data_IF_415735398623
#
_entry.id   IF_415735398623
#
_cell.length_a   1.000
_cell.length_b   1.000
_cell.length_c   1.000
_cell.angle_alpha   90.00
_cell.angle_beta   90.00
_cell.angle_gamma   90.00
#
_symmetry.space_group_name_H-M   'P 1'
#
loop_
_entity.id
_entity.type
_entity.pdbx_description
1 polymer ?
#
# COMPACT_ATOMS: atom_id res chain seq x y z
N UNK A 1 11.40 20.06 -7.70
CA UNK A 1 10.04 19.99 -6.88
C UNK A 1 8.83 19.44 -7.54
N UNK A 2 8.60 17.95 -7.43
CA UNK A 2 7.26 17.44 -7.77
C UNK A 2 6.27 17.83 -7.37
N UNK A 3 5.40 18.46 -8.54
CA UNK A 3 3.82 19.31 -8.05
C UNK A 3 3.42 18.28 -6.96
N UNK A 4 2.58 18.11 -5.87
CA UNK A 4 2.10 17.23 -5.26
C UNK A 4 0.68 16.87 -5.55
N UNK A 5 -0.08 15.58 -5.83
CA UNK A 5 -1.02 15.77 -5.96
C UNK A 5 -2.34 16.34 -5.50
N UNK A 6 -2.96 16.73 -5.57
CA UNK A 6 -4.43 17.43 -5.26
C UNK A 6 -5.24 16.24 -4.33
N UNK A 7 -5.10 16.33 -3.03
CA UNK A 7 -5.97 15.42 -2.25
C UNK A 7 -7.63 15.94 -2.07
N UNK A 8 -7.95 17.41 -2.20
CA UNK A 8 -9.07 17.86 -2.26
C UNK A 8 -10.10 17.95 -3.35
N UNK A 9 -9.23 17.16 -4.39
CA UNK A 9 -9.78 16.16 -5.61
C UNK A 9 -11.10 15.76 -5.81
N UNK A 10 -12.56 15.46 -6.14
CA UNK A 10 -13.26 14.42 -5.66
C UNK A 10 -12.85 13.41 -5.96
N UNK A 11 -13.37 11.97 -5.65
CA UNK A 11 -13.07 10.40 -5.90
C UNK A 11 -14.29 10.17 -6.53
N UNK A 12 -13.68 9.44 -7.63
CA UNK A 12 -14.27 9.04 -8.57
C UNK A 12 -14.10 7.43 -8.55
N UNK A 13 -15.32 6.28 -9.02
CA UNK A 13 -15.27 5.26 -8.75
C UNK A 13 -14.61 4.29 -10.28
N UNK A 14 -13.15 3.93 -9.40
CA UNK A 14 -12.54 3.36 -10.73
C UNK A 14 -12.73 2.18 -10.67
N UNK A 15 -12.63 0.90 -9.75
CA UNK A 15 -13.10 -0.13 -9.62
C UNK A 15 -14.44 0.31 -8.77
N UNK A 16 -15.68 -0.72 -8.59
CA UNK A 16 -16.61 -0.52 -7.65
C UNK A 16 -17.60 -1.77 -7.28
N UNK A 17 -17.17 -2.11 -5.84
CA UNK A 17 -17.26 -3.26 -5.40
C UNK A 17 -17.38 -4.33 -6.34
N UNK A 18 -16.04 -4.60 -6.49
CA UNK A 18 -15.51 -5.91 -7.03
C UNK A 18 -15.84 -7.34 -5.92
N UNK A 19 -16.36 -8.42 -6.63
CA UNK A 19 -16.32 -9.31 -5.93
C UNK A 19 -14.86 -9.85 -5.32
N UNK A 20 -15.30 -10.95 -4.36
CA UNK A 20 -14.37 -11.33 -3.25
C UNK A 20 -13.33 -11.75 -3.72
N UNK A 21 -11.96 -11.30 -3.50
CA UNK A 21 -10.93 -11.69 -4.06
C UNK A 21 -10.53 -13.34 -3.49
N UNK A 22 -9.67 -13.88 -3.54
CA UNK A 22 -9.17 -14.94 -2.92
C UNK A 22 -9.32 -15.53 -1.96
N UNK A 23 -9.12 -14.71 -0.79
CA UNK A 23 -9.48 -15.08 0.27
C UNK A 23 -10.19 -14.27 0.59
N UNK A 24 -11.52 -14.70 2.07
CA UNK A 24 -12.64 -14.00 2.20
C UNK A 24 -12.54 -12.82 3.12
N UNK A 25 -11.21 -12.42 3.06
CA UNK A 25 -10.36 -11.13 3.86
C UNK A 25 -10.52 -9.64 3.14
N UNK A 26 -10.19 -8.82 3.62
CA UNK A 26 -10.22 -7.29 3.15
C UNK A 26 -9.11 -7.54 2.29
N UNK A 27 -8.77 -6.56 1.23
CA UNK A 27 -7.87 -6.19 0.92
C UNK A 27 -7.17 -5.37 1.77
N UNK A 28 -5.79 -5.56 1.68
CA UNK A 28 -4.71 -4.79 2.54
C UNK A 28 -3.73 -3.69 2.13
N UNK A 29 -3.14 -4.28 0.93
CA UNK A 29 -2.51 -3.02 -0.22
C UNK A 29 -2.92 -3.16 -1.99
N UNK A 30 -2.53 -2.69 -2.97
CA UNK A 30 -2.41 -2.67 -3.81
C UNK A 30 -1.87 -1.86 -4.74
N UNK A 31 -1.10 -2.40 -5.70
CA UNK A 31 -0.04 -1.65 -6.93
C UNK A 31 -0.27 -2.13 -8.61
N UNK A 32 -0.04 -0.89 -8.67
CA UNK A 32 -0.23 -0.82 -10.36
C UNK A 32 1.43 -1.27 -11.45
N UNK A 33 0.85 -2.32 -12.28
CA UNK A 33 2.55 -3.14 -13.35
C UNK A 33 1.49 -1.91 -14.31
N UNK A 34 2.05 -1.29 -14.40
CA UNK A 34 1.25 -0.06 -15.57
C UNK A 34 1.50 -0.45 -16.86
N UNK A 35 2.99 -0.83 -17.19
CA UNK A 35 3.13 -1.37 -18.90
C UNK A 35 2.53 -2.15 -19.17
N UNK A 36 2.13 -3.80 -18.06
CA UNK A 36 1.09 -4.66 -18.57
C UNK A 36 -0.28 -4.55 -18.29
N UNK A 37 -0.36 -3.42 -17.21
CA UNK A 37 -1.80 -3.40 -17.53
C UNK A 37 -2.81 -4.03 -16.35
N UNK A 38 -1.88 -5.02 -15.37
CA UNK A 38 -2.25 -5.55 -14.33
C UNK A 38 -2.47 -4.87 -12.96
N UNK A 39 -3.01 -5.24 -12.08
CA UNK A 39 -3.69 -4.57 -10.59
C UNK A 39 -2.44 -6.03 -9.50
N UNK A 40 -2.35 -5.40 -8.93
CA UNK A 40 -1.85 -6.44 -7.45
C UNK A 40 -2.20 -6.18 -6.63
N UNK A 41 -3.30 -7.09 -5.66
CA UNK A 41 -3.50 -6.39 -4.55
C UNK A 41 -3.45 -8.04 -3.69
N UNK A 42 -2.68 -7.29 -2.04
CA UNK A 42 -2.36 -8.41 -0.87
C UNK A 42 -3.76 -8.53 -0.29
N UNK A 43 -3.97 -9.45 0.69
CA UNK A 43 -5.06 -9.44 1.27
C UNK A 43 -3.77 -10.68 2.44
N UNK A 44 -4.61 -10.55 4.14
CA UNK A 44 -4.10 -11.10 4.87
C UNK A 44 -4.69 -12.43 4.71
N UNK A 45 -4.43 -13.56 4.75
CA UNK A 45 -5.20 -15.33 4.65
C UNK A 45 -5.94 -15.36 6.23
N UNK A 46 -6.91 -15.85 5.94
CA UNK A 46 -8.01 -16.18 6.74
C UNK A 46 -7.71 -16.29 8.13
N UNK A 47 -6.87 -17.38 7.91
CA UNK A 47 -6.30 -18.33 9.46
C UNK A 47 -4.70 -17.31 9.55
N UNK A 48 -4.48 -16.42 8.55
CA UNK A 48 -2.74 -16.38 8.41
C UNK A 48 -2.33 -14.74 9.40
N UNK A 49 -3.07 -14.08 10.76
CA UNK A 49 -2.93 -12.83 10.54
C UNK A 49 -1.86 -12.85 12.20
N UNK A 50 -1.60 -14.21 12.56
CA UNK A 50 -0.70 -13.96 13.60
C UNK A 50 1.01 -14.75 12.90
N UNK A 51 0.94 -15.09 11.58
CA UNK A 51 2.18 -15.51 10.91
C UNK A 51 2.43 -14.77 10.08
N UNK A 52 1.69 -13.84 9.56
CA UNK A 52 1.99 -12.97 8.13
C UNK A 52 2.05 -13.94 6.97
N UNK A 53 0.57 -14.98 7.10
CA UNK A 53 0.37 -15.14 5.87
C UNK A 53 -0.97 -14.53 4.92
N UNK A 54 0.18 -13.99 3.95
CA UNK A 54 -0.98 -13.49 2.74
C UNK A 54 -1.31 -13.79 1.41
N UNK A 55 -2.03 -13.92 0.96
CA UNK A 55 -2.64 -13.79 -0.39
C UNK A 55 -2.54 -12.80 -1.48
N UNK A 56 -1.36 -12.91 -2.61
CA UNK A 56 -1.21 -12.08 -3.13
C UNK A 56 -2.15 -12.26 -4.66
N UNK A 57 -3.29 -11.37 -5.29
CA UNK A 57 -3.83 -11.37 -6.53
C UNK A 57 -3.47 -10.73 -7.22
N UNK A 58 -3.91 -11.40 -8.40
CA UNK A 58 -3.34 -10.58 -10.04
C UNK A 58 -4.63 -10.25 -10.64
N UNK A 59 -5.17 -9.12 -11.14
CA UNK A 59 -5.90 -8.83 -11.74
C UNK A 59 -5.86 -8.01 -13.13
N UNK A 60 -6.37 -7.82 -14.18
CA UNK A 60 -6.66 -7.10 -14.92
C UNK A 60 -7.25 -5.21 -14.08
N UNK A 61 -6.94 -4.65 -15.19
CA UNK A 61 -7.37 -3.06 -14.88
C UNK A 61 -9.16 -2.93 -14.81
N UNK A 62 -9.60 -4.14 -15.32
CA UNK A 62 -11.17 -4.27 -15.14
C UNK A 62 -11.94 -4.79 -13.81
N UNK A 63 -10.67 -5.22 -12.57
CA UNK A 63 -10.94 -6.00 -11.56
C UNK A 63 -11.30 -7.27 -11.35
N UNK A 64 -10.69 -8.25 -13.13
CA UNK A 64 -10.81 -9.69 -13.37
C UNK A 64 -9.61 -10.36 -12.49
N UNK A 65 -10.24 -11.60 -11.76
CA UNK A 65 -9.02 -12.08 -11.75
C UNK A 65 -8.07 -12.83 -12.47
N UNK A 66 -6.78 -13.14 -12.60
CA UNK A 66 -5.87 -13.36 -13.68
C UNK A 66 -5.12 -14.38 -12.57
N UNK A 67 -5.10 -14.37 -11.41
CA UNK A 67 -4.42 -15.48 -10.44
C UNK A 67 -4.20 -15.47 -9.28
N UNK A 68 -3.72 -16.01 -8.29
CA UNK A 68 -3.20 -15.52 -7.11
C UNK A 68 -2.00 -16.75 -6.79
N UNK A 69 -1.13 -16.33 -5.99
CA UNK A 69 -0.19 -16.98 -5.15
C UNK A 69 -0.01 -16.63 -3.50
N UNK A 70 0.69 -17.66 -2.72
CA UNK A 70 0.55 -17.46 -1.47
C UNK A 70 1.94 -17.09 -0.91
N UNK A 71 1.78 -16.01 0.22
CA UNK A 71 3.30 -15.75 0.63
C UNK A 71 3.44 -15.88 2.49
N UNK A 72 3.89 -17.19 2.46
CA UNK A 72 3.88 -17.68 4.05
C UNK A 72 4.73 -16.67 5.09
N UNK A 73 4.49 -16.23 6.19
CA UNK A 73 5.35 -15.58 6.98
C UNK A 73 5.97 -14.34 6.28
N UNK A 74 5.33 -13.74 5.43
CA UNK A 74 5.63 -12.04 4.56
C UNK A 74 5.38 -11.25 5.42
N UNK A 75 4.14 -10.96 5.93
CA UNK A 75 3.78 -9.68 7.14
C UNK A 75 2.00 -9.92 7.30
N UNK A 76 2.10 -8.24 6.72
CA UNK A 76 0.53 -7.43 6.97
C UNK A 76 -0.12 -7.13 5.96
N UNK A 77 0.65 -6.95 5.25
CA UNK A 77 0.62 -6.66 3.58
C UNK A 77 0.68 -4.91 3.42
N UNK A 78 0.39 -4.56 4.78
CA UNK A 78 0.37 -2.67 4.47
C UNK A 78 0.87 -1.95 3.27
N UNK A 79 1.60 -2.65 2.77
CA UNK A 79 2.34 -1.69 1.45
C UNK A 79 3.17 -2.84 0.45
N UNK A 80 2.86 -2.04 -0.27
CA UNK A 80 3.58 -3.01 -1.78
C UNK A 80 4.16 -1.86 -2.68
N UNK A 81 4.84 -2.69 -3.40
CA UNK A 81 4.91 -2.07 -4.87
C UNK A 81 5.46 -2.76 -5.64
N UNK A 82 5.75 -2.36 -6.83
CA UNK A 82 6.03 -2.85 -8.47
C UNK A 82 7.14 -2.64 -9.11
N UNK A 83 7.88 -2.94 -9.75
CA UNK A 83 9.38 -2.69 -10.34
C UNK A 83 9.26 -3.61 -11.41
N UNK A 84 9.48 -2.22 -12.24
CA UNK A 84 9.32 -2.92 -13.82
C UNK A 84 10.81 -3.00 -14.37
N UNK A 85 11.68 -4.37 -14.05
CA UNK A 85 13.08 -4.11 -15.22
C UNK A 85 12.64 -3.25 -16.45
N UNK A 86 13.09 -2.08 -17.36
CA UNK A 86 13.27 -2.17 -18.65
C UNK A 86 14.68 -2.83 -19.30
N UNK A 87 15.57 -3.61 -18.33
CA UNK A 87 16.21 -4.35 -19.65
C UNK A 87 15.96 -5.72 -19.59
N UNK A 88 15.18 -6.03 -19.25
CA UNK A 88 14.77 -7.63 -19.39
C UNK A 88 12.84 -7.79 -19.49
N UNK A 89 12.43 -6.81 -19.15
CA UNK A 89 10.73 -6.87 -19.90
C UNK A 89 10.12 -7.38 -17.92
N UNK A 90 10.59 -7.76 -16.75
CA UNK A 90 10.52 -8.27 -15.90
C UNK A 90 9.97 -7.40 -14.56
N UNK A 91 8.45 -8.07 -14.32
CA UNK A 91 7.98 -7.70 -13.14
C UNK A 91 8.06 -7.87 -12.02
N UNK A 92 8.72 -7.44 -10.98
CA UNK A 92 9.57 -7.73 -9.55
C UNK A 92 8.32 -7.24 -8.69
N UNK A 93 8.09 -7.89 -7.91
CA UNK A 93 6.64 -7.60 -6.28
C UNK A 93 7.48 -7.29 -5.30
N UNK A 94 7.59 -6.40 -4.54
CA UNK A 94 7.97 -5.69 -3.21
C UNK A 94 7.01 -5.63 -2.40
N UNK A 95 7.27 -6.42 -1.41
CA UNK A 95 6.07 -6.28 -0.13
C UNK A 95 6.95 -6.91 0.77
N UNK A 96 6.17 -6.68 2.53
CA UNK A 96 7.13 -7.30 3.68
C UNK A 96 7.71 -8.43 3.59
N UNK A 97 8.78 -8.92 4.20
CA UNK A 97 9.02 -10.54 4.34
C UNK A 97 9.79 -10.71 5.90
N UNK A 98 9.70 -11.94 6.53
CA UNK A 98 10.22 -12.34 7.35
C UNK A 98 9.55 -11.52 9.06
N UNK A 99 7.93 -12.51 8.62
CA UNK A 99 7.34 -12.00 9.72
C UNK A 99 7.46 -12.36 11.02
N UNK A 100 6.65 -11.44 11.99
CA UNK A 100 6.89 -11.22 13.56
C UNK A 100 5.50 -10.40 13.98
N UNK A 101 4.66 -11.59 14.76
CA UNK A 101 3.58 -11.09 15.56
C UNK A 101 2.73 -10.88 13.74
N UNK A 102 2.37 -11.01 12.98
CA UNK A 102 1.99 -10.71 11.73
C UNK A 102 2.90 -9.38 11.00
N UNK A 103 3.78 -8.79 11.37
CA UNK A 103 3.90 -8.00 10.77
C UNK A 103 5.49 -8.19 10.25
N UNK A 104 6.47 -7.85 8.93
CA UNK A 104 7.77 -7.96 8.51
C UNK A 104 8.42 -7.15 8.87
N UNK A 105 9.56 -8.31 9.37
CA UNK A 105 10.76 -7.79 9.92
C UNK A 105 11.84 -6.93 8.86
N UNK A 106 11.38 -7.59 7.32
CA UNK A 106 12.34 -7.19 6.29
C UNK A 106 11.53 -6.92 5.48
N UNK A 107 11.89 -7.10 3.88
CA UNK A 107 11.31 -6.48 2.66
C UNK A 107 11.94 -7.84 1.93
N UNK A 108 11.03 -8.03 0.65
CA UNK A 108 11.71 -9.00 -0.37
C UNK A 108 10.94 -8.46 -1.98
N UNK A 109 11.48 -8.81 -2.61
CA UNK A 109 11.32 -9.13 -4.15
C UNK A 109 11.27 -10.39 -4.83
N UNK A 110 10.04 -10.63 -5.58
CA UNK A 110 9.85 -11.73 -6.49
C UNK A 110 9.42 -11.69 -7.53
N UNK A 111 9.28 -12.80 -8.44
CA UNK A 111 8.01 -12.61 -9.42
C UNK A 111 6.85 -13.67 -9.01
N UNK A 112 5.56 -13.21 -9.52
CA UNK A 112 4.62 -13.60 -9.51
C UNK A 112 4.14 -14.94 -9.96
N UNK A 113 3.89 -16.14 -9.67
CA UNK A 113 3.59 -17.31 -10.44
C UNK A 113 1.99 -17.79 -9.57
N UNK A 114 1.47 -18.14 -10.39
CA UNK A 114 0.11 -18.30 -10.56
C UNK A 114 -0.35 -19.71 -10.08
N UNK A 115 -1.12 -19.67 -8.52
CA UNK A 115 -1.10 -20.95 -7.77
C UNK A 115 0.09 -21.32 -7.25
N UNK A 116 1.58 -20.27 -6.94
CA UNK A 116 2.53 -20.76 -6.57
C UNK A 116 2.14 -20.38 -4.97
N UNK A 117 3.62 -21.03 -3.71
CA UNK A 117 2.96 -20.49 -2.27
C UNK A 117 5.03 -20.25 -2.41
N UNK A 118 5.20 -18.81 -1.76
CA UNK A 118 6.44 -18.69 -1.50
C UNK A 118 6.35 -18.38 0.04
N UNK A 119 7.80 -18.82 0.69
CA UNK A 119 8.06 -18.77 1.93
C UNK A 119 9.47 -18.01 1.84
N UNK A 120 9.78 -17.49 3.18
CA UNK A 120 11.49 -16.48 3.14
C UNK A 120 12.46 -17.52 2.96
N UNK A 121 12.27 -18.71 2.38
CA UNK A 121 13.51 -19.38 1.79
C UNK A 121 13.60 -19.27 0.57
N UNK A 122 11.96 -19.01 -0.69
CA UNK A 122 12.39 -18.83 -1.66
C UNK A 122 12.39 -17.29 -2.20
N UNK A 123 12.85 -16.69 -1.12
CA UNK A 123 13.23 -14.69 -1.41
C UNK A 123 14.21 -14.71 -0.59
N UNK A 124 15.20 -13.32 -1.39
CA UNK A 124 16.32 -12.66 -0.70
C UNK A 124 16.10 -11.82 0.24
N UNK A 125 15.51 -11.85 1.33
CA UNK A 125 15.24 -11.18 2.42
C UNK A 125 16.25 -10.01 2.59
N UNK A 126 15.71 -9.03 2.96
CA UNK A 126 16.46 -7.48 3.38
C UNK A 126 16.20 -6.57 4.80
N UNK A 127 16.84 -6.40 5.70
CA UNK A 127 16.80 -6.12 6.47
C UNK A 127 17.60 -4.50 6.09
N UNK A 128 17.21 -3.20 5.71
CA UNK A 128 17.78 -2.34 5.13
C UNK A 128 17.74 -1.01 6.27
N UNK A 129 17.71 -1.40 7.74
CA UNK A 129 17.38 -0.45 8.52
C UNK A 129 17.98 -1.41 9.67
N UNK A 130 18.99 -1.04 10.59
CA UNK A 130 19.26 -2.04 11.33
C UNK A 130 18.11 -1.83 13.04
N UNK A 131 18.01 -3.07 13.49
CA UNK A 131 17.19 -2.97 14.79
C UNK A 131 15.48 -1.96 14.21
N UNK A 132 15.57 -2.28 13.07
CA UNK A 132 13.58 -1.58 12.71
C UNK A 132 12.70 -3.12 12.91
N UNK A 133 11.81 -2.15 12.61
CA UNK A 133 10.31 -3.39 12.69
C UNK A 133 9.24 -3.31 11.80
N UNK A 134 8.25 -3.80 11.33
CA UNK A 134 7.60 -3.30 10.35
C UNK A 134 7.61 -2.81 9.22
N UNK A 135 8.93 -2.99 8.11
CA UNK A 135 9.41 -3.12 7.25
C UNK A 135 8.51 -2.97 6.13
N UNK A 136 8.06 -2.30 5.25
CA UNK A 136 6.85 -2.27 4.63
C UNK A 136 7.52 -1.31 3.22
N UNK A 137 7.37 -2.03 2.28
CA UNK A 137 8.16 -1.12 0.88
C UNK A 137 6.89 -0.57 0.62
N UNK A 138 7.32 0.61 -0.70
CA UNK A 138 6.64 1.28 -1.65
C UNK A 138 7.57 1.79 -2.67
N UNK A 139 7.24 1.42 -3.70
CA UNK A 139 7.98 1.58 -5.12
C UNK A 139 8.08 3.04 -5.68
N UNK A 140 8.44 3.72 -6.37
CA UNK A 140 8.13 4.71 -7.29
C UNK A 140 9.00 4.48 -8.56
N UNK A 141 8.51 3.63 -9.59
CA UNK A 141 8.87 3.62 -10.72
C UNK A 141 9.46 4.96 -11.56
N UNK A 142 8.74 6.00 -11.51
CA UNK A 142 8.76 7.44 -11.75
C UNK A 142 10.20 8.22 -11.41
N UNK A 143 10.03 7.91 -10.33
CA UNK A 143 11.67 8.47 -9.74
C UNK A 143 12.87 7.63 -9.57
N UNK A 144 12.46 6.32 -9.61
CA UNK A 144 13.44 5.03 -9.38
C UNK A 144 13.12 5.28 -8.18
N UNK A 145 12.63 5.10 -6.91
CA UNK A 145 13.07 5.35 -5.54
C UNK A 145 11.79 3.90 -4.93
N UNK A 146 12.79 3.59 -3.32
CA UNK A 146 11.74 3.04 -2.65
C UNK A 146 11.72 3.35 -1.08
N UNK A 147 11.31 3.49 -1.19
CA UNK A 147 10.19 3.70 0.62
C UNK A 147 10.22 2.61 1.05
N UNK A 148 10.81 2.65 2.34
CA UNK A 148 10.45 1.62 3.44
C UNK A 148 10.04 2.39 4.83
N UNK A 149 8.82 1.82 5.03
CA UNK A 149 8.32 2.24 6.10
C UNK A 149 8.41 1.55 7.17
N UNK A 150 8.43 1.85 8.67
CA UNK A 150 9.77 1.19 9.44
C UNK A 150 9.26 1.67 10.92
N UNK A 151 9.23 1.31 11.86
CA UNK A 151 9.51 1.03 13.74
C UNK A 151 10.63 1.46 13.58
N UNK A 152 11.02 2.42 14.83
CA UNK A 152 12.43 2.58 15.24
C UNK A 152 12.71 1.72 16.41
N UNK A 153 13.67 1.71 17.01
CA UNK A 153 14.02 1.32 18.42
C UNK A 153 12.93 2.03 19.45
N UNK A 154 12.25 3.26 19.42
CA UNK A 154 11.48 3.82 20.17
C UNK A 154 9.57 3.68 19.76
N UNK A 155 9.86 2.27 18.99
CA UNK A 155 8.16 2.01 18.45
C UNK A 155 8.21 3.59 17.34
N UNK A 156 8.42 4.55 17.13
CA UNK A 156 7.84 5.43 16.14
C UNK A 156 7.64 4.97 14.97
N UNK A 157 6.67 5.25 13.90
CA UNK A 157 6.59 5.10 12.87
C UNK A 157 7.89 6.33 11.49
N UNK A 158 8.53 5.72 11.03
CA UNK A 158 9.26 6.79 9.82
C UNK A 158 9.57 6.29 8.80
N UNK A 159 9.63 6.68 7.63
CA UNK A 159 9.72 6.31 6.24
C UNK A 159 11.48 6.48 6.14
N UNK A 160 12.11 5.90 5.69
CA UNK A 160 13.41 5.86 4.30
C UNK A 160 13.40 5.36 3.63
N UNK A 161 13.79 6.23 2.34
CA UNK A 161 14.01 6.58 1.15
C UNK A 161 15.04 6.24 0.27
N UNK A 162 14.92 5.26 -0.71
CA UNK A 162 16.70 4.89 -1.44
C UNK A 162 16.42 4.98 -3.18
N UNK A 163 17.49 5.31 -3.70
CA UNK A 163 18.06 4.86 -4.80
C UNK A 163 17.50 3.20 -4.75
N UNK A 164 16.49 2.85 -5.96
CA UNK A 164 16.09 1.64 -6.00
C UNK A 164 17.08 1.19 -6.90
N UNK A 165 18.11 0.98 -7.41
CA UNK A 165 19.36 0.25 -8.04
C UNK A 165 20.12 -0.23 -6.81
N UNK A 166 20.38 0.84 -6.13
CA UNK A 166 21.26 0.77 -5.11
C UNK A 166 20.20 0.19 -3.62
N UNK A 167 19.45 0.21 -3.26
CA UNK A 167 18.60 -0.93 -2.53
C UNK A 167 18.55 -2.21 -3.00
N UNK A 168 18.79 -2.52 -4.81
CA UNK A 168 17.98 -3.67 -5.38
C UNK A 168 19.52 -4.29 -4.94
N UNK A 169 21.00 -3.36 -5.28
CA UNK A 169 22.11 -4.02 -5.29
C UNK A 169 22.68 -4.24 -3.41
N UNK A 170 21.46 -4.06 -2.53
CA UNK A 170 22.36 -4.05 -1.50
C UNK A 170 22.83 -2.89 -0.58
N UNK A 171 23.24 -1.90 -1.04
CA UNK A 171 23.73 -0.85 -0.89
C UNK A 171 22.72 0.40 -0.28
N UNK A 172 22.40 0.10 1.21
CA UNK A 172 21.90 1.00 2.58
C UNK A 172 22.34 2.22 2.97
N UNK A 173 23.55 2.58 2.38
CA UNK A 173 24.44 3.49 3.72
C UNK A 173 23.92 4.83 3.15
N UNK A 174 23.76 4.87 2.10
CA UNK A 174 22.81 6.66 1.31
C UNK A 174 21.75 6.91 0.82
N UNK A 175 20.92 6.72 2.16
CA UNK A 175 19.50 6.81 2.09
C UNK A 175 19.29 8.39 1.48
N UNK A 176 18.46 8.57 0.57
CA UNK A 176 17.72 10.12 0.09
C UNK A 176 17.25 10.68 1.21
N UNK A 177 16.76 10.04 2.09
CA UNK A 177 15.91 10.55 3.31
C UNK A 177 15.36 10.04 3.95
N UNK A 178 15.09 10.04 5.23
CA UNK A 178 14.94 9.69 6.62
C UNK A 178 13.96 10.37 7.48
N UNK A 179 12.43 10.63 7.33
CA UNK A 179 11.88 11.00 7.84
C UNK A 179 10.66 10.70 9.14
N UNK A 180 10.12 11.35 9.69
CA UNK A 180 8.98 10.54 10.90
C UNK A 180 7.71 11.17 10.17
N UNK A 181 7.07 9.64 10.01
CA UNK A 181 5.71 9.66 9.80
C UNK A 181 4.74 10.50 10.73
N UNK A 182 4.39 12.01 10.19
CA UNK A 182 3.39 12.79 10.78
C UNK A 182 2.61 12.95 9.94
N UNK A 183 1.02 13.39 10.14
CA UNK A 183 -0.10 14.00 9.29
C UNK A 183 -0.97 12.74 8.39
N UNK A 184 -0.97 11.54 9.27
CA UNK A 184 -1.59 10.45 8.21
C UNK A 184 -3.17 10.71 9.09
N UNK A 185 -3.17 10.71 10.19
CA UNK A 185 -4.83 11.58 10.30
C UNK A 185 -5.01 13.07 11.84
N UNK A 186 -5.78 13.64 11.93
CA UNK A 186 -5.97 14.07 12.92
C UNK A 186 -5.51 13.86 14.34
N UNK A 187 -6.24 12.92 14.45
CA UNK A 187 -6.38 11.98 15.79
C UNK A 187 -5.34 10.67 15.37
N UNK A 188 -3.73 11.21 16.15
CA UNK A 188 -2.62 9.83 15.91
C UNK A 188 -3.55 8.15 16.49
N UNK A 189 -4.63 7.97 17.21
CA UNK A 189 -4.79 6.71 17.39
C UNK A 189 -5.28 6.19 16.37
N UNK A 190 -6.02 6.92 15.25
CA UNK A 190 -6.77 5.96 14.58
C UNK A 190 -6.25 5.03 13.57
N UNK A 191 -6.19 3.96 13.36
CA UNK A 191 -5.19 3.26 12.77
C UNK A 191 -4.42 3.92 11.29
N UNK A 192 -3.30 3.58 10.90
CA UNK A 192 -2.95 3.33 9.29
C UNK A 192 -3.16 2.88 8.80
N UNK A 193 -3.59 2.83 7.36
CA UNK A 193 -4.24 1.98 6.66
C UNK A 193 -3.43 1.83 5.27
N UNK A 194 -2.47 2.34 5.31
CA UNK A 194 -1.14 2.54 4.03
C UNK A 194 -0.67 3.20 3.29
N UNK A 195 0.52 3.39 2.74
CA UNK A 195 0.86 5.06 1.55
C UNK A 195 1.85 4.20 0.43
N UNK A 196 1.76 5.26 -0.56
CA UNK A 196 2.37 5.07 -1.55
C UNK A 196 3.55 5.91 -1.69
N UNK A 197 4.77 5.98 -2.58
CA UNK A 197 5.93 6.50 -2.67
C UNK A 197 5.59 7.36 -4.00
N UNK A 198 5.65 8.78 -4.55
CA UNK A 198 5.88 9.51 -5.37
C UNK A 198 6.81 10.31 -5.48
N UNK A 199 7.70 10.01 -6.81
CA UNK A 199 8.56 11.54 -6.19
C UNK A 199 9.28 11.84 -5.06
N UNK A 200 8.92 12.92 -4.59
CA UNK A 200 9.59 13.36 -3.16
C UNK A 200 8.17 13.37 -2.61
N UNK A 201 7.08 12.62 -2.66
CA UNK A 201 5.85 12.79 -1.76
C UNK A 201 5.41 11.69 -1.52
N UNK A 202 5.19 11.24 -0.23
CA UNK A 202 4.19 10.10 0.59
C UNK A 202 2.55 10.65 0.49
N UNK A 203 2.24 9.52 0.08
CA UNK A 203 0.48 9.30 0.11
C UNK A 203 0.00 8.76 1.12
N UNK A 204 -0.72 8.86 2.23
CA UNK A 204 -1.33 8.05 3.24
C UNK A 204 -2.39 7.41 3.44
N UNK A 205 -3.08 6.89 3.53
CA UNK A 205 -4.64 6.99 4.13
C UNK A 205 -4.35 6.03 5.79
N UNK A 206 -5.92 6.57 6.18
CA UNK A 206 -5.96 6.14 8.03
C UNK A 206 -7.04 6.51 7.94
N UNK A 207 -8.23 5.41 9.00
CA UNK A 207 -8.60 5.58 9.01
C UNK A 207 -9.68 4.43 9.71
N UNK A 208 -10.83 4.10 10.68
CA UNK A 208 -11.26 2.72 10.82
C UNK A 208 -12.45 2.13 10.05
N UNK A 209 -12.70 1.12 10.26
CA UNK A 209 -13.96 0.66 9.45
C UNK A 209 -15.33 1.37 10.09
N UNK A 210 -16.29 1.34 9.20
CA UNK A 210 -17.94 1.92 9.66
C UNK A 210 -18.00 1.18 10.95
N UNK A 211 -17.87 1.69 11.77
CA UNK A 211 -18.91 0.84 13.14
C UNK A 211 -20.32 1.99 13.93
N UNK A 212 -20.88 1.42 14.68
CA UNK A 212 -22.45 2.69 14.95
C UNK A 212 -22.22 3.41 15.65
N UNK A 213 -21.12 3.26 16.84
CA UNK A 213 -20.55 4.10 17.58
C UNK A 213 -19.49 5.48 17.78
N UNK A 214 -18.32 4.66 16.94
CA UNK A 214 -17.10 5.96 17.62
C UNK A 214 -17.06 6.63 15.65
N UNK A 215 -17.13 5.58 14.35
CA UNK A 215 -17.43 5.84 12.89
C UNK A 215 -18.52 5.56 12.10
N UNK A 216 -19.67 6.12 12.48
CA UNK A 216 -20.73 6.07 12.21
C UNK A 216 -21.32 6.13 10.22
N UNK A 217 -21.87 5.24 9.80
CA UNK A 217 -21.92 5.98 8.33
C UNK A 217 -23.08 6.75 8.11
N UNK A 218 -24.61 7.35 9.27
CA UNK A 218 -24.55 8.55 8.88
C UNK A 218 -23.55 9.61 9.00
N UNK A 219 -22.47 9.74 9.54
CA UNK A 219 -21.48 10.71 9.48
C UNK A 219 -20.33 10.56 8.31
N UNK A 220 -20.48 9.84 6.95
CA UNK A 220 -19.51 9.09 6.25
C UNK A 220 -17.99 9.06 6.69
N UNK A 221 -18.09 8.57 7.99
CA UNK A 221 -16.40 8.03 8.06
C UNK A 221 -15.44 8.35 8.53
N UNK A 222 -14.30 8.59 9.31
CA UNK A 222 -12.86 9.24 9.59
C UNK A 222 -11.99 9.04 8.70
N UNK A 223 -12.14 8.36 7.35
CA UNK A 223 -11.17 7.95 6.11
C UNK A 223 -10.26 9.24 6.58
N UNK A 224 -9.09 9.67 6.20
CA UNK A 224 -8.24 10.50 6.06
C UNK A 224 -7.23 10.38 4.90
N UNK A 225 -6.80 11.11 3.75
CA UNK A 225 -6.14 10.77 2.89
C UNK A 225 -5.03 11.92 3.07
N UNK A 226 -3.46 11.97 3.11
CA UNK A 226 -2.61 12.89 3.20
C UNK A 226 -1.25 13.10 2.79
N UNK A 227 -0.77 14.20 2.28
CA UNK A 227 0.72 14.04 1.79
C UNK A 227 1.53 14.32 2.51
N UNK A 228 3.15 14.04 2.30
CA UNK A 228 4.24 14.48 3.37
C UNK A 228 5.23 14.78 2.26
N UNK A 229 5.91 15.49 2.46
CA UNK A 229 7.40 15.74 1.89
C UNK A 229 8.21 15.23 1.98
N UNK A 230 9.14 14.01 1.72
CA UNK A 230 10.07 13.67 2.18
C UNK A 230 11.70 14.80 2.24
N UNK A 231 11.60 15.71 1.35
CA UNK A 231 13.10 16.55 2.03
C UNK A 231 12.62 17.32 3.12
N UNK A 232 11.43 17.46 3.21
CA UNK A 232 11.60 18.62 4.66
C UNK A 232 10.95 17.50 5.79
N UNK A 233 10.20 16.94 5.35
CA UNK A 233 9.59 16.04 6.31
C UNK A 233 7.98 16.72 7.02
N UNK A 234 7.41 17.16 6.12
CA UNK A 234 6.58 18.56 6.37
C UNK A 234 5.07 17.41 5.91
N UNK A 235 3.95 17.36 6.68
CA UNK A 235 2.81 17.51 5.83
C UNK A 235 2.29 18.43 4.75
N UNK A 236 2.25 17.87 4.01
CA UNK A 236 1.96 19.01 2.37
C UNK A 236 0.42 19.35 2.66
N UNK A 237 -0.75 18.00 2.76
CA UNK A 237 -1.66 18.32 2.43
C UNK A 237 -2.34 16.93 3.73
N UNK A 238 -3.65 17.31 4.39
CA UNK A 238 -4.76 16.12 4.93
C UNK A 238 -6.00 16.81 4.98
N UNK A 239 -7.01 15.69 4.35
CA UNK A 239 -7.94 15.87 3.68
C UNK A 239 -8.97 14.64 4.28
N UNK A 240 -10.00 14.80 4.66
CA UNK A 240 -11.27 14.14 5.21
C UNK A 240 -11.75 13.22 3.84
N UNK A 241 -11.58 12.18 3.32
CA UNK A 241 -12.37 11.11 2.48
C UNK A 241 -13.37 10.84 2.27
N UNK A 242 -14.53 11.57 2.14
CA UNK A 242 -15.67 10.75 1.34
C UNK A 242 -16.23 9.47 0.79
N UNK A 243 -14.81 9.30 -0.10
CA UNK A 243 -14.67 7.66 -0.93
C UNK A 243 -15.18 6.73 -0.56
N UNK A 244 -16.59 6.54 -0.95
CA UNK A 244 -17.00 4.82 -1.24
C UNK A 244 -18.24 5.15 0.34
N UNK A 245 -18.63 6.90 0.87
CA UNK A 245 -18.94 6.36 2.26
C UNK A 245 -20.78 5.67 1.80
N UNK A 246 -20.98 5.78 0.87
CA UNK A 246 -22.52 4.94 0.87
C UNK A 246 -22.42 3.19 0.91
N UNK A 247 -20.87 2.92 1.26
CA UNK A 247 -20.55 1.47 1.08
C UNK A 247 -21.15 1.15 2.67
N UNK A 248 -21.71 -0.26 2.81
CA UNK A 248 -22.23 -0.47 3.98
C UNK A 248 -21.40 -1.04 4.79
N UNK A 249 -20.47 -2.02 4.62
CA UNK A 249 -19.41 -1.77 5.39
C UNK A 249 -18.11 -0.81 4.48
N UNK A 250 -17.28 -0.35 5.04
CA UNK A 250 -16.26 0.78 4.92
C UNK A 250 -15.22 0.80 5.53
N UNK A 251 -13.99 0.33 4.78
CA UNK A 251 -12.53 -0.14 5.93
C UNK A 251 -11.88 0.19 4.83
N UNK A 252 -11.12 2.14 5.32
CA UNK A 252 -9.72 1.90 4.34
C UNK A 252 -8.82 1.00 4.19
N UNK A 253 -8.38 0.74 3.12
CA UNK A 253 -7.03 -0.16 2.74
C UNK A 253 -6.26 0.09 1.90
N UNK A 254 -5.35 0.67 1.90
CA UNK A 254 -4.09 0.86 0.88
C UNK A 254 -4.11 2.12 0.40
N UNK A 255 -3.04 2.32 -0.10
CA UNK A 255 -3.06 3.71 -1.40
C UNK A 255 -2.01 3.57 -2.39
N UNK A 256 -2.47 3.54 -3.91
CA UNK A 256 -1.62 3.60 -4.64
C UNK A 256 -1.44 4.67 -5.83
N UNK A 257 -0.15 5.36 -6.48
CA UNK A 257 -0.49 6.50 -7.06
C UNK A 257 0.00 5.45 -8.73
N UNK A 258 -1.01 5.90 -9.32
CA UNK A 258 -0.09 5.55 -11.09
C UNK A 258 0.35 6.51 -11.42
N UNK A 259 1.37 6.19 -12.58
CA UNK A 259 2.50 7.03 -13.30
C UNK A 259 1.33 7.71 -14.55
N UNK A 260 2.59 7.96 -15.09
CA UNK A 260 1.83 9.07 -16.36
C UNK A 260 1.81 10.30 -16.59
N UNK A 261 1.72 11.16 -17.63
CA UNK A 261 1.97 12.61 -16.88
C UNK A 261 0.81 13.31 -16.19
N UNK A 262 -0.40 12.77 -16.06
CA UNK A 262 -1.01 13.09 -15.37
C UNK A 262 -1.48 12.27 -14.07
N UNK A 263 -0.50 12.27 -13.12
CA UNK A 263 -0.39 11.11 -12.08
C UNK A 263 -2.05 11.31 -11.37
N UNK A 264 -2.41 10.20 -10.86
CA UNK A 264 -3.38 9.83 -9.90
C UNK A 264 -3.03 9.24 -8.86
N UNK A 265 -3.77 9.61 -7.16
CA UNK A 265 -3.84 8.64 -6.27
C UNK A 265 -5.23 7.62 -6.63
N UNK A 266 -4.92 6.46 -5.84
CA UNK A 266 -5.89 5.55 -5.93
C UNK A 266 -6.18 5.15 -4.60
N UNK A 267 -7.29 5.12 -3.86
CA UNK A 267 -7.80 4.38 -2.08
C UNK A 267 -8.63 3.49 -2.42
N UNK A 268 -8.01 2.27 -1.85
CA UNK A 268 -8.52 1.05 -1.66
C UNK A 268 -9.82 1.01 -0.24
N UNK A 269 -10.82 0.75 -0.23
CA UNK A 269 -12.04 0.62 0.46
C UNK A 269 -12.50 -0.79 0.50
N UNK A 270 -12.07 -1.80 1.42
CA UNK A 270 -13.42 -3.01 1.81
C UNK A 270 -15.38 -2.71 1.97
N UNK A 271 -15.43 -3.42 1.44
CA UNK A 271 -17.32 -3.34 1.86
C UNK A 271 -17.87 -4.82 2.11
N UNK A 272 -18.97 -5.25 1.57
CA UNK A 272 -19.61 -6.03 2.15
C UNK A 272 -19.38 -6.77 3.48
N UNK A 273 -20.11 -7.77 3.35
CA UNK A 273 -20.32 -9.04 5.09
C UNK A 273 -19.10 -9.61 5.22
N UNK A 274 -18.67 -10.08 6.40
CA UNK A 274 -17.43 -11.24 6.75
C UNK A 274 -18.07 -12.34 6.21
N UNK A 275 -16.77 -12.73 5.54
CA UNK A 275 -16.96 -14.26 4.63
C UNK A 275 -17.37 -13.82 3.27
N UNK A 276 -17.59 -12.35 2.92
CA UNK A 276 -18.11 -11.84 1.47
C UNK A 276 -17.80 -10.59 1.39
N UNK A 277 -16.37 -10.50 1.86
CA UNK A 277 -15.89 -8.98 2.19
C UNK A 277 -15.44 -8.92 0.14
N UNK A 278 -16.25 -7.57 -0.69
CA UNK A 278 -16.14 -7.12 -1.83
C UNK A 278 -14.70 -5.71 -1.43
N UNK A 279 -13.86 -5.42 -2.58
CA UNK A 279 -13.12 -4.17 -2.50
C UNK A 279 -13.38 -3.18 -3.48
N UNK A 280 -13.80 -2.24 -3.46
CA UNK A 280 -13.09 -0.93 -4.19
C UNK A 280 -12.04 0.06 -4.38
N UNK A 281 -11.78 0.65 -5.66
CA UNK A 281 -10.46 1.47 -5.50
C UNK A 281 -11.68 2.93 -6.27
N UNK A 282 -11.26 3.69 -5.56
CA UNK A 282 -11.32 5.31 -5.87
C UNK A 282 -10.41 5.91 -6.26
N UNK A 283 -10.56 6.71 -7.34
CA UNK A 283 -9.37 7.75 -7.57
C UNK A 283 -9.74 9.36 -7.53
N UNK A 284 -8.39 9.69 -6.90
CA UNK A 284 -8.71 11.15 -6.53
C UNK A 284 -8.26 12.09 -8.19
N UNK A 285 -9.42 12.03 -8.30
CA UNK A 285 -9.52 13.45 -10.11
C UNK A 285 -10.41 14.41 -10.02
N UNK A 286 -9.21 15.53 -10.21
CA UNK A 286 -9.93 17.00 -10.52
C UNK A 286 -10.89 17.09 -12.10
N UNK A 287 -10.84 16.04 -12.79
CA UNK A 287 -11.51 15.77 -14.16
C UNK A 287 -10.68 16.94 -15.36
N UNK A 288 -9.41 17.22 -14.81
CA UNK A 288 -8.60 18.29 -15.69
C UNK A 288 -7.94 17.12 -16.61
N UNK A 289 -8.35 16.91 -18.02
CA UNK A 289 -7.57 16.17 -19.56
C UNK A 289 -7.27 17.26 -19.82
#
# INVERSE_FOLDING_TARGET
>A
MTTHINLTAPSDRWLWQKSTLREPTVLQSFAFDEPNKHLYVLQVTATGHADGDLCLNKLDYTGKSLGHMYLKGFGHGVSMGIQHDAKDGSTWIWTEADAENGYGQGVARFHFANGATRTGADVKIRKPIADSTNNQPSVCMASKRIAVRYRDKANKPRYRVWDLDAFTARDYDNPIADVAQVGAHPDAKVPFQGYALRGDVIYQLAGTAYNTTTNPFAKRGNAYASSLDITTGKLLQQERTEAGYSLTYREPEGVAVRGGSDPKVYLGFASGELSARRFSIFVKDDGKA
#
